data_IF_271566643615
#
_entry.id   IF_271566643615
#
_cell.length_a   1.000
_cell.length_b   1.000
_cell.length_c   1.000
_cell.angle_alpha   90.00
_cell.angle_beta   90.00
_cell.angle_gamma   90.00
#
_symmetry.space_group_name_H-M   'P 1'
#
loop_
_entity.id
_entity.type
_entity.pdbx_description
1 polymer ?
#
# COMPACT_ATOMS: atom_id res chain seq x y z
N UNK A 1 -24.36 10.30 -11.31
CA UNK A 1 -22.86 10.47 -11.28
C UNK A 1 -22.26 11.72 -12.20
N UNK A 2 -21.14 12.46 -11.66
CA UNK A 2 -20.62 13.76 -11.77
C UNK A 2 -19.23 13.68 -13.41
N UNK A 3 -19.62 14.42 -14.08
CA UNK A 3 -18.59 14.51 -15.22
C UNK A 3 -17.67 15.48 -14.86
N UNK A 4 -16.27 14.46 -14.95
CA UNK A 4 -14.91 15.92 -14.35
C UNK A 4 -14.07 15.17 -15.69
N UNK A 5 -13.46 16.75 -15.89
CA UNK A 5 -12.38 16.27 -16.82
C UNK A 5 -10.92 16.88 -16.41
N UNK A 6 -10.10 15.84 -16.47
CA UNK A 6 -8.78 16.15 -16.16
C UNK A 6 -7.77 15.85 -16.93
N UNK A 7 -6.46 16.78 -16.49
CA UNK A 7 -5.38 16.81 -18.03
C UNK A 7 -4.75 15.86 -16.94
N UNK A 8 -4.25 14.82 -18.38
CA UNK A 8 -3.72 13.70 -18.10
C UNK A 8 -2.44 13.77 -18.62
N UNK A 9 -0.97 13.69 -18.66
CA UNK A 9 -0.15 13.20 -19.46
C UNK A 9 -0.29 11.75 -20.50
N UNK A 10 -0.03 12.13 -21.76
CA UNK A 10 -0.33 11.24 -22.87
C UNK A 10 0.74 10.29 -22.77
N UNK A 11 1.54 9.52 -22.06
CA UNK A 11 2.24 8.66 -21.67
C UNK A 11 1.72 7.99 -20.54
N UNK A 12 1.00 8.62 -20.16
CA UNK A 12 0.03 7.70 -18.81
C UNK A 12 -1.19 6.91 -19.42
N UNK A 13 -1.96 8.37 -20.61
CA UNK A 13 -3.69 7.84 -20.95
C UNK A 13 -2.84 6.64 -22.77
N UNK A 14 -2.03 6.55 -22.54
CA UNK A 14 -1.30 5.48 -24.27
C UNK A 14 -1.49 4.17 -23.24
N UNK A 15 -0.66 4.36 -21.78
CA UNK A 15 -0.45 3.39 -20.90
C UNK A 15 -1.85 2.56 -20.53
N UNK A 16 -2.50 3.60 -20.27
CA UNK A 16 -3.65 3.49 -19.45
C UNK A 16 -4.93 2.46 -19.93
N UNK A 17 -4.73 3.30 -22.07
CA UNK A 17 -5.52 2.22 -23.40
C UNK A 17 -5.14 1.08 -23.32
N UNK A 18 -3.61 0.92 -23.28
CA UNK A 18 -3.49 -0.27 -23.68
C UNK A 18 -3.73 -1.18 -22.49
N UNK A 19 -3.96 -1.29 -21.13
CA UNK A 19 -4.13 -1.64 -20.03
C UNK A 19 -5.77 -2.45 -20.28
N UNK A 20 -6.39 -1.31 -20.50
CA UNK A 20 -8.02 -1.08 -20.73
C UNK A 20 -8.03 -2.68 -21.75
N UNK A 21 -7.39 -2.40 -22.86
CA UNK A 21 -7.38 -3.41 -23.91
C UNK A 21 -7.20 -4.39 -23.37
N UNK A 22 -6.16 -5.17 -22.96
CA UNK A 22 -5.75 -6.32 -22.07
C UNK A 22 -6.95 -6.78 -20.63
N UNK A 23 -7.17 -6.19 -20.60
CA UNK A 23 -8.57 -6.48 -19.57
C UNK A 23 -9.86 -6.17 -20.22
N UNK A 24 -10.29 -6.54 -21.41
CA UNK A 24 -11.19 -6.26 -21.80
C UNK A 24 -12.32 -5.01 -21.41
N UNK A 25 -11.83 -3.74 -20.64
CA UNK A 25 -12.79 -3.01 -19.80
C UNK A 25 -12.85 -1.80 -20.47
N UNK A 26 -13.45 -0.82 -20.11
CA UNK A 26 -13.24 0.48 -20.68
C UNK A 26 -12.72 1.22 -20.08
N UNK A 27 -11.76 2.55 -20.56
CA UNK A 27 -10.71 3.06 -20.49
C UNK A 27 -11.22 4.48 -18.74
N UNK A 28 -12.90 4.53 -19.13
CA UNK A 28 -13.34 5.10 -17.98
C UNK A 28 -13.77 4.10 -16.76
N UNK A 29 -13.71 2.92 -16.87
CA UNK A 29 -13.96 1.96 -16.08
C UNK A 29 -12.82 1.71 -15.27
N UNK A 30 -11.49 1.34 -15.71
CA UNK A 30 -10.08 1.65 -15.30
C UNK A 30 -9.91 2.76 -14.47
N UNK A 31 -9.89 3.97 -14.88
CA UNK A 31 -9.76 5.21 -13.73
C UNK A 31 -10.46 5.29 -13.08
N UNK A 32 -11.88 4.69 -13.14
CA UNK A 32 -12.86 4.82 -11.56
C UNK A 32 -12.22 4.08 -10.45
N UNK A 33 -11.45 2.54 -11.36
CA UNK A 33 -11.30 1.94 -10.10
C UNK A 33 -10.11 2.26 -9.74
N UNK A 34 -9.43 3.01 -10.17
CA UNK A 34 -7.70 3.06 -10.01
C UNK A 34 -8.15 4.31 -8.78
N UNK A 35 -9.09 5.33 -9.03
CA UNK A 35 -9.57 6.58 -8.18
C UNK A 35 -10.16 5.82 -7.10
N UNK A 36 -10.66 5.15 -7.10
CA UNK A 36 -11.71 3.93 -5.87
C UNK A 36 -10.52 3.38 -4.93
N UNK A 37 -9.44 2.78 -5.57
CA UNK A 37 -8.27 2.28 -5.28
C UNK A 37 -7.53 3.25 -3.94
N UNK A 38 -7.28 4.28 -5.00
CA UNK A 38 -5.95 5.52 -4.75
C UNK A 38 -6.85 5.94 -3.72
N UNK A 39 -8.51 6.04 -3.48
CA UNK A 39 -8.64 6.97 -1.85
C UNK A 39 -9.31 5.96 -1.01
N UNK A 40 -9.20 4.50 -1.29
CA UNK A 40 -9.27 3.21 -0.33
C UNK A 40 -7.55 3.35 0.33
N UNK A 41 -6.63 3.42 -0.69
CA UNK A 41 -5.49 3.33 -0.07
C UNK A 41 -4.68 4.61 0.66
N UNK A 42 -5.36 5.87 0.64
CA UNK A 42 -4.97 6.94 1.33
C UNK A 42 -5.86 7.31 2.62
N UNK A 43 -6.65 6.59 2.48
CA UNK A 43 -7.43 6.71 4.07
C UNK A 43 -6.65 5.63 5.05
N UNK A 44 -6.20 4.58 4.36
CA UNK A 44 -5.70 3.46 5.25
C UNK A 44 -4.17 4.19 5.67
N UNK A 45 -3.17 4.72 4.91
CA UNK A 45 -2.11 4.86 5.08
C UNK A 45 -1.97 5.51 6.45
N UNK A 46 -2.68 6.48 7.24
CA UNK A 46 -2.78 6.53 8.93
C UNK A 46 -2.70 5.78 9.38
N UNK A 47 -3.09 3.97 9.42
CA UNK A 47 -3.91 3.32 10.27
C UNK A 47 -2.51 2.01 10.48
N UNK A 48 -1.54 1.94 9.72
CA UNK A 48 -0.51 0.88 9.76
C UNK A 48 -0.07 0.47 10.88
N UNK A 49 1.04 1.73 11.30
CA UNK A 49 1.19 1.56 12.88
C UNK A 49 0.39 1.22 14.40
N UNK A 50 -1.17 1.90 13.77
CA UNK A 50 -1.93 1.97 14.95
C UNK A 50 -2.09 -0.28 14.97
N UNK A 51 -2.09 -0.76 14.76
CA UNK A 51 -2.24 -1.79 14.54
C UNK A 51 -1.23 -2.27 15.12
N UNK A 52 0.12 -2.07 15.12
CA UNK A 52 1.42 -2.53 16.05
C UNK A 52 0.79 -2.06 17.25
N UNK A 53 0.44 -0.85 17.61
CA UNK A 53 0.61 -0.31 18.38
C UNK A 53 -0.48 -0.48 20.03
N UNK A 54 -1.86 -1.41 18.96
CA UNK A 54 -2.85 -2.29 19.42
C UNK A 54 -2.43 -3.78 20.15
N UNK A 55 -1.06 -4.31 19.15
CA UNK A 55 -0.16 -5.16 19.51
C UNK A 55 -0.19 -5.21 21.24
N UNK A 56 -0.86 -5.39 22.68
CA UNK A 56 -0.42 -4.96 23.95
C UNK A 56 0.41 -5.78 24.32
N UNK A 57 1.86 -5.62 24.09
CA UNK A 57 3.10 -6.69 23.80
C UNK A 57 3.43 -5.84 24.91
N UNK A 58 3.60 -6.16 26.17
CA UNK A 58 3.55 -5.86 27.35
C UNK A 58 4.70 -7.38 28.13
N UNK A 59 5.65 -6.72 27.74
CA UNK A 59 6.77 -7.78 28.51
C UNK A 59 7.94 -8.28 27.21
N UNK A 60 9.03 -7.59 27.34
CA UNK A 60 10.23 -8.42 26.46
C UNK A 60 11.71 -7.05 27.07
N UNK A 61 12.54 -7.67 26.79
CA UNK A 61 14.07 -7.27 27.11
C UNK A 61 13.89 -5.94 26.71
N UNK A 62 14.39 -5.04 27.49
CA UNK A 62 14.13 -3.66 26.95
C UNK A 62 14.80 -3.21 25.89
N UNK A 63 16.15 -4.10 25.38
CA UNK A 63 16.93 -3.89 24.49
C UNK A 63 17.59 -5.08 23.54
N UNK A 64 16.51 -5.42 22.82
CA UNK A 64 16.55 -6.83 22.06
C UNK A 64 18.17 -6.41 21.22
N UNK A 65 18.18 -5.33 20.58
CA UNK A 65 19.16 -4.98 19.96
C UNK A 65 20.79 -4.92 20.19
N UNK A 66 20.91 -5.32 21.56
CA UNK A 66 22.35 -5.93 22.47
C UNK A 66 22.25 -7.21 22.33
N UNK A 67 21.39 -7.71 22.17
CA UNK A 67 22.03 -9.23 22.37
C UNK A 67 21.07 -9.92 20.68
N UNK A 68 21.49 -9.21 19.36
CA UNK A 68 20.78 -10.03 18.25
C UNK A 68 21.64 -11.55 17.78
N UNK A 69 22.67 -11.71 18.24
CA UNK A 69 23.30 -13.10 17.81
C UNK A 69 22.76 -13.80 18.43
N UNK A 70 22.61 -13.76 20.14
CA UNK A 70 21.81 -14.55 20.59
C UNK A 70 19.97 -14.70 20.32
N UNK A 71 19.48 -13.92 20.09
CA UNK A 71 18.41 -13.65 19.61
C UNK A 71 17.88 -14.94 18.11
N UNK A 72 18.73 -14.26 17.32
CA UNK A 72 18.42 -14.60 15.61
C UNK A 72 19.62 -15.52 16.00
N UNK A 73 20.70 -16.03 16.09
CA UNK A 73 21.53 -17.13 15.95
C UNK A 73 21.75 -18.32 17.10
N UNK A 74 20.74 -18.15 18.06
CA UNK A 74 20.63 -18.91 19.00
C UNK A 74 21.77 -19.03 20.24
N UNK A 75 22.30 -18.38 20.15
CA UNK A 75 23.78 -18.09 20.99
C UNK A 75 24.73 -19.29 21.00
N UNK A 76 25.45 -19.36 20.15
CA UNK A 76 26.54 -19.96 20.13
C UNK A 76 27.87 -19.37 20.55
N UNK A 77 28.32 -19.83 22.13
CA UNK A 77 29.59 -20.30 21.96
C UNK A 77 29.32 -21.52 22.71
#
# INVERSE_FOLDING_TARGET
MVRTQIYIPETMHERAKLLAKNKKRSIAHLYRTFIASGLKTSENRGRDLTALAKLNIKGGPKNLSRDLDKYIYGGKK
#
